data_IF_703289108315
#
_entry.id   IF_703289108315
#
_cell.length_a   1.000
_cell.length_b   1.000
_cell.length_c   1.000
_cell.angle_alpha   90.00
_cell.angle_beta   90.00
_cell.angle_gamma   90.00
#
_symmetry.space_group_name_H-M   'P 1'
#
loop_
_entity.id
_entity.type
_entity.pdbx_description
1 polymer ?
#
# COMPACT_ATOMS: atom_id res chain seq x y z
N UNK A 1 -0.97 17.88 -8.91
CA UNK A 1 -0.91 16.28 -8.16
C UNK A 1 -0.07 16.75 -6.81
N UNK A 2 1.43 17.13 -7.20
CA UNK A 2 2.12 17.52 -5.95
C UNK A 2 2.06 18.17 -5.02
N UNK A 3 1.37 19.42 -5.29
CA UNK A 3 1.06 20.48 -4.36
C UNK A 3 -0.12 19.92 -3.50
N UNK A 4 -0.92 19.35 -3.92
CA UNK A 4 -2.34 18.70 -3.35
C UNK A 4 -1.71 17.55 -2.35
N UNK A 5 -1.02 16.61 -2.89
CA UNK A 5 -0.12 15.33 -2.43
C UNK A 5 0.32 15.97 -0.73
N UNK A 6 1.45 17.30 -1.24
CA UNK A 6 1.37 17.90 -0.10
C UNK A 6 0.97 18.24 1.46
N UNK A 7 -0.36 19.06 0.66
CA UNK A 7 -1.33 19.53 1.63
C UNK A 7 -2.02 18.18 2.28
N UNK A 8 -2.24 16.93 1.88
CA UNK A 8 -2.55 16.17 2.11
C UNK A 8 -1.91 15.33 3.26
N UNK A 9 -0.75 15.44 3.18
CA UNK A 9 0.28 15.41 4.29
C UNK A 9 0.32 15.69 5.31
N UNK A 10 0.08 16.69 4.85
CA UNK A 10 0.24 18.61 6.24
C UNK A 10 -1.20 18.11 6.81
N UNK A 11 -2.24 18.05 6.28
CA UNK A 11 -3.29 17.45 6.98
C UNK A 11 -3.54 16.38 7.66
N UNK A 12 -2.64 15.39 7.33
CA UNK A 12 -2.65 14.32 8.17
C UNK A 12 -1.87 14.58 9.67
N UNK A 13 -0.93 15.26 9.25
CA UNK A 13 0.42 15.18 10.43
C UNK A 13 -0.33 16.05 11.12
N UNK A 14 -1.18 17.04 10.99
CA UNK A 14 -1.71 18.20 11.71
C UNK A 14 -3.07 17.28 12.69
N UNK A 15 -3.25 16.31 11.75
CA UNK A 15 -4.22 15.54 12.80
C UNK A 15 -4.10 14.10 13.55
N UNK A 16 -3.09 14.16 13.49
CA UNK A 16 -2.11 13.35 14.28
C UNK A 16 -1.89 11.82 13.86
N UNK A 17 -2.11 11.32 12.11
CA UNK A 17 -1.64 10.43 11.41
C UNK A 17 -0.20 10.64 11.21
N UNK A 18 0.33 10.05 12.13
CA UNK A 18 2.09 10.03 11.92
C UNK A 18 2.67 9.39 11.25
N UNK A 19 4.01 9.28 10.99
CA UNK A 19 4.20 8.14 10.14
C UNK A 19 3.88 7.51 9.07
N UNK A 20 2.99 8.71 7.99
CA UNK A 20 2.00 7.60 6.97
C UNK A 20 2.80 7.48 5.95
N UNK A 21 3.15 7.01 5.31
CA UNK A 21 3.34 7.07 3.82
C UNK A 21 1.79 6.38 2.19
N UNK A 22 2.11 7.69 1.66
CA UNK A 22 1.50 7.13 0.91
C UNK A 22 1.75 6.00 -0.43
N UNK A 23 0.38 5.52 -0.21
CA UNK A 23 0.34 3.90 -1.00
C UNK A 23 -0.10 4.03 -2.21
N UNK A 24 -1.10 5.00 -2.52
CA UNK A 24 -1.60 5.01 -3.74
C UNK A 24 -2.54 6.37 -4.09
N UNK A 25 -2.31 7.17 -5.53
CA UNK A 25 -3.47 8.36 -5.44
C UNK A 25 -4.26 8.08 -6.48
N UNK A 26 -5.58 8.62 -7.00
CA UNK A 26 -6.75 8.32 -8.10
C UNK A 26 -7.21 10.14 -8.37
N UNK A 27 -6.65 10.29 -9.26
CA UNK A 27 -7.27 11.81 -10.05
C UNK A 27 -8.48 11.34 -11.00
N UNK A 28 -9.65 11.92 -10.20
CA UNK A 28 -10.69 11.76 -11.15
C UNK A 28 -11.70 12.73 -10.83
N UNK A 29 -12.50 13.17 -11.77
CA UNK A 29 -13.32 14.66 -11.64
C UNK A 29 -12.79 15.70 -11.47
N UNK A 30 -11.40 16.04 -11.45
CA UNK A 30 -10.78 17.35 -10.40
C UNK A 30 -10.55 17.01 -9.22
N UNK A 31 -11.06 15.94 -8.61
CA UNK A 31 -10.58 15.18 -7.25
C UNK A 31 -9.54 14.12 -7.11
N UNK A 32 -8.30 14.38 -6.40
CA UNK A 32 -7.28 13.55 -6.07
C UNK A 32 -7.64 12.99 -5.28
N UNK A 33 -8.18 11.74 -4.62
CA UNK A 33 -8.03 10.66 -3.44
C UNK A 33 -7.00 10.32 -3.74
N UNK A 34 -6.58 10.40 -2.49
CA UNK A 34 -4.81 9.19 -1.88
C UNK A 34 -5.12 8.43 -0.78
N UNK A 35 -4.66 7.99 -0.78
CA UNK A 35 -4.51 6.31 0.13
C UNK A 35 -3.20 6.60 0.88
N UNK A 36 -3.04 6.98 2.28
CA UNK A 36 -1.93 6.51 3.58
C UNK A 36 -1.87 5.45 3.92
N UNK A 37 -0.83 4.45 4.02
CA UNK A 37 -0.54 3.56 5.37
C UNK A 37 0.28 4.03 6.40
N UNK A 38 0.05 3.73 7.37
CA UNK A 38 1.05 3.75 8.46
C UNK A 38 2.34 2.96 8.01
N UNK A 39 3.32 3.08 8.39
CA UNK A 39 4.63 2.76 8.26
C UNK A 39 5.32 2.27 9.47
N UNK A 40 5.78 1.29 9.94
CA UNK A 40 6.80 0.82 11.23
C UNK A 40 7.72 -0.22 10.38
N UNK A 41 9.41 0.88 11.10
CA UNK A 41 10.24 0.03 10.81
C UNK A 41 10.56 -0.20 9.44
N UNK A 42 9.86 0.51 8.36
CA UNK A 42 10.43 0.59 6.87
C UNK A 42 9.20 -0.77 6.47
N UNK A 43 8.36 -1.36 7.04
CA UNK A 43 6.94 -2.49 6.79
C UNK A 43 5.66 -1.33 6.70
N UNK A 44 5.15 -1.41 5.70
CA UNK A 44 4.11 -1.08 5.07
C UNK A 44 2.67 -1.91 6.00
N UNK A 45 2.05 -1.13 6.67
CA UNK A 45 0.82 -1.58 7.20
C UNK A 45 -0.50 -1.01 6.68
N UNK A 46 -0.69 -1.62 5.64
CA UNK A 46 -1.86 -1.71 4.31
C UNK A 46 -3.66 -1.52 5.63
N UNK A 47 -3.28 -2.32 6.51
CA UNK A 47 -4.59 -2.12 7.50
C UNK A 47 -4.85 -0.53 8.37
N UNK A 48 -3.89 0.02 8.85
CA UNK A 48 -3.88 1.12 9.28
C UNK A 48 -3.56 2.36 7.76
N UNK A 49 -4.54 2.28 7.14
CA UNK A 49 -5.17 3.13 6.19
C UNK A 49 -5.93 4.40 6.56
N UNK A 50 -5.27 5.12 5.78
CA UNK A 50 -6.27 6.49 5.92
C UNK A 50 -6.60 7.29 4.56
N UNK A 51 -7.74 7.72 4.14
CA UNK A 51 -8.29 8.14 2.86
C UNK A 51 -8.26 9.72 2.88
N UNK A 52 -7.89 10.34 1.90
CA UNK A 52 -8.13 11.94 1.79
C UNK A 52 -8.61 12.08 0.70
N UNK A 53 -9.14 12.95 0.56
CA UNK A 53 -10.08 13.58 -1.06
C UNK A 53 -9.46 14.94 -1.34
N UNK A 54 -8.90 15.91 -2.12
CA UNK A 54 -8.68 17.18 -2.03
C UNK A 54 -9.29 17.48 -3.66
N UNK A 55 -9.83 18.75 -3.76
CA UNK A 55 -10.46 19.23 -4.87
C UNK A 55 -8.80 19.93 -5.08
N UNK A 56 -8.88 19.51 -6.72
CA UNK A 56 -8.04 19.91 -7.41
C UNK A 56 -7.84 21.66 -8.22
N UNK A 57 -8.79 22.43 -7.84
CA UNK A 57 -9.10 23.61 -8.28
C UNK A 57 -9.50 24.64 -7.00
N UNK A 58 -9.78 24.06 -5.82
CA UNK A 58 -9.52 24.78 -4.79
C UNK A 58 -8.38 24.15 -3.65
N UNK A 59 -7.98 23.25 -3.72
CA UNK A 59 -7.08 22.30 -2.69
C UNK A 59 -7.86 22.43 -1.47
N UNK A 60 -9.30 22.48 -1.37
CA UNK A 60 -10.28 22.04 -0.14
C UNK A 60 -9.75 20.26 -0.20
N UNK A 61 -9.71 20.30 1.22
CA UNK A 61 -10.08 19.00 1.89
C UNK A 61 -11.51 18.57 1.86
N UNK A 62 -11.98 17.23 0.72
CA UNK A 62 -13.48 17.22 0.95
C UNK A 62 -13.78 15.93 1.47
N UNK A 63 -13.09 15.08 1.69
CA UNK A 63 -12.99 13.97 2.37
C UNK A 63 -11.43 13.43 3.65
N UNK A 64 -12.07 12.74 4.36
CA UNK A 64 -10.85 12.72 5.73
C UNK A 64 -11.35 11.52 6.01
N UNK A 65 -11.15 10.43 5.61
CA UNK A 65 -11.61 8.77 6.31
C UNK A 65 -10.32 8.25 6.97
N UNK A 66 -10.36 7.72 8.29
CA UNK A 66 -9.75 7.16 9.14
C UNK A 66 -9.83 6.06 9.76
N UNK A 67 -10.74 5.80 9.62
CA UNK A 67 -11.47 4.66 10.45
C UNK A 67 -10.58 3.16 10.39
N UNK A 68 -9.98 2.98 9.27
CA UNK A 68 -9.29 2.01 9.42
C UNK A 68 -8.10 2.30 10.18
N UNK A 69 -7.40 3.00 10.26
CA UNK A 69 -6.44 3.74 10.80
C UNK A 69 -7.21 3.71 12.68
N UNK A 70 -8.03 3.72 13.23
CA UNK A 70 -8.44 3.96 14.04
C UNK A 70 -8.84 3.01 15.01
N UNK A 71 -9.20 1.84 13.61
CA UNK A 71 -9.52 0.39 14.36
C UNK A 71 -8.51 -0.32 14.43
N UNK A 72 -7.62 -0.42 13.52
CA UNK A 72 -6.21 -1.51 13.42
C UNK A 72 -4.88 -0.81 13.50
N UNK A 73 -4.86 0.46 14.17
CA UNK A 73 -3.78 1.15 14.27
C UNK A 73 -2.96 0.55 15.55
N UNK A 74 -1.67 -0.16 15.83
CA UNK A 74 -1.16 -0.60 16.79
C UNK A 74 0.32 -0.63 16.18
N UNK A 75 1.60 -1.03 17.52
CA UNK A 75 2.47 -1.35 17.27
C UNK A 75 2.63 -3.00 17.07
N UNK A 76 3.01 -3.37 16.11
CA UNK A 76 3.15 -4.98 15.87
C UNK A 76 4.34 -5.11 16.13
N UNK A 77 4.53 -6.34 16.64
CA UNK A 77 5.90 -7.55 16.89
C UNK A 77 6.43 -7.65 15.01
N UNK A 78 6.85 -7.08 14.45
CA UNK A 78 7.60 -7.85 13.22
C UNK A 78 9.09 -8.44 13.46
N UNK A 79 9.47 -9.25 13.29
CA UNK A 79 10.85 -10.27 13.52
C UNK A 79 11.03 -9.83 12.35
N UNK A 80 12.58 -10.47 12.62
CA UNK A 80 13.45 -10.82 11.40
C UNK A 80 12.38 -11.47 9.91
N UNK A 81 12.48 -10.81 9.33
CA UNK A 81 11.80 -12.14 8.32
C UNK A 81 12.74 -13.67 7.77
N UNK A 82 11.86 -14.92 8.38
CA UNK A 82 12.16 -16.04 8.04
C UNK A 82 12.74 -15.95 6.14
N UNK A 83 12.15 -15.60 5.44
CA UNK A 83 11.97 -15.87 4.19
C UNK A 83 13.15 -14.49 3.22
N UNK A 84 14.13 -14.64 2.63
CA UNK A 84 14.54 -13.68 2.03
C UNK A 84 14.09 -13.21 1.21
N UNK A 85 14.61 -12.14 0.59
CA UNK A 85 14.08 -11.14 -0.63
C UNK A 85 14.11 -12.41 -1.79
N UNK A 86 15.83 -12.94 -2.33
CA UNK A 86 15.45 -13.59 -2.98
C UNK A 86 14.79 -14.84 -3.19
N UNK A 87 14.37 -15.78 -2.26
CA UNK A 87 13.82 -16.54 -1.90
C UNK A 87 12.06 -15.85 -2.29
N UNK A 88 11.86 -15.08 -1.80
CA UNK A 88 10.15 -14.75 -2.22
C UNK A 88 10.16 -14.39 -4.09
N UNK A 89 11.15 -13.64 -4.37
CA UNK A 89 11.83 -13.59 -5.54
C UNK A 89 11.50 -14.65 -6.56
N UNK A 90 11.67 -15.55 -6.50
CA UNK A 90 11.59 -17.07 -6.61
C UNK A 90 10.33 -17.92 -6.93
N UNK A 91 9.24 -17.07 -6.17
CA UNK A 91 8.01 -17.45 -5.70
C UNK A 91 7.39 -16.75 -6.98
N UNK A 92 7.64 -15.83 -7.83
CA UNK A 92 7.14 -14.65 -8.97
C UNK A 92 6.78 -15.73 -9.93
N UNK A 93 7.48 -16.96 -10.35
CA UNK A 93 7.10 -18.20 -11.72
C UNK A 93 7.62 -17.73 -12.57
N UNK A 94 7.51 -18.55 -13.47
CA UNK A 94 8.01 -18.54 -14.96
C UNK A 94 7.23 -17.43 -16.17
N UNK A 95 7.62 -16.50 -16.65
CA UNK A 95 6.70 -15.36 -17.32
C UNK A 95 6.71 -14.05 -16.60
N UNK A 96 7.06 -13.86 -15.55
CA UNK A 96 7.05 -12.35 -14.15
C UNK A 96 8.47 -12.21 -13.83
N UNK A 97 8.40 -11.15 -14.20
CA UNK A 97 9.50 -9.85 -13.74
C UNK A 97 8.98 -9.37 -12.85
N UNK A 98 9.93 -9.88 -11.04
CA UNK A 98 10.12 -8.89 -10.21
C UNK A 98 10.70 -7.57 -10.61
N UNK A 99 9.80 -6.67 -10.24
CA UNK A 99 10.24 -5.06 -10.63
C UNK A 99 10.50 -4.31 -9.04
N UNK A 100 9.85 -4.65 -8.19
CA UNK A 100 10.26 -4.51 -6.81
C UNK A 100 10.04 -5.53 -5.92
N UNK A 101 10.48 -5.51 -4.30
CA UNK A 101 9.96 -6.06 -2.88
C UNK A 101 10.17 -4.99 -1.60
N UNK A 102 9.35 -5.20 -1.27
CA UNK A 102 8.88 -4.40 0.33
C UNK A 102 8.17 -5.12 1.27
N UNK A 103 8.38 -4.87 2.52
CA UNK A 103 8.22 -5.85 3.61
C UNK A 103 6.64 -4.55 3.72
N UNK A 104 5.85 -5.92 4.03
CA UNK A 104 4.22 -5.23 4.36
C UNK A 104 3.21 -6.12 5.39
N UNK A 105 2.49 -5.28 5.97
CA UNK A 105 1.37 -6.34 6.88
C UNK A 105 0.00 -6.36 5.51
N UNK A 106 -0.56 -7.21 5.52
CA UNK A 106 -2.14 -7.18 4.97
C UNK A 106 -3.08 -7.68 5.41
N UNK A 107 -4.51 -6.95 5.26
CA UNK A 107 -5.83 -7.76 6.14
C UNK A 107 -5.88 -8.76 5.40
N UNK A 108 -6.01 -9.91 6.30
CA UNK A 108 -7.28 -11.11 5.82
C UNK A 108 -8.93 -10.75 6.07
N UNK A 109 -9.71 -11.76 5.45
CA UNK A 109 -10.95 -11.66 5.58
C UNK A 109 -10.88 -11.67 7.06
N UNK A 110 -10.85 -11.78 8.22
CA UNK A 110 -10.92 -11.73 9.79
C UNK A 110 -10.00 -10.89 10.24
N UNK A 111 -10.02 -11.29 11.87
CA UNK A 111 -9.50 -10.24 12.70
C UNK A 111 -7.78 -10.01 12.27
N UNK A 112 -7.26 -11.32 11.80
CA UNK A 112 -5.97 -11.63 11.76
C UNK A 112 -5.05 -10.85 10.41
N UNK A 113 -4.14 -10.35 10.42
CA UNK A 113 -2.76 -9.86 9.86
C UNK A 113 -1.81 -10.92 9.45
N UNK A 114 -1.34 -10.58 8.28
CA UNK A 114 -0.22 -11.45 7.48
C UNK A 114 1.09 -10.70 7.29
N UNK A 115 1.94 -10.96 7.92
CA UNK A 115 3.81 -10.42 7.41
C UNK A 115 3.82 -10.94 6.34
N UNK A 116 4.25 -9.86 4.80
CA UNK A 116 4.49 -10.58 3.68
C UNK A 116 5.50 -9.63 3.65
N UNK A 117 6.20 -10.16 2.34
CA UNK A 117 7.03 -9.50 1.14
C UNK A 117 6.11 -9.31 0.17
N UNK A 118 5.97 -8.11 -0.45
CA UNK A 118 5.12 -7.54 -1.30
C UNK A 118 5.62 -7.67 -2.97
N UNK A 119 5.44 -8.15 -3.77
CA UNK A 119 6.15 -8.16 -5.17
C UNK A 119 5.73 -7.14 -5.98
N UNK A 120 6.18 -6.40 -6.68
CA UNK A 120 5.39 -6.08 -7.70
C UNK A 120 5.85 -6.43 -9.28
N UNK A 121 5.24 -7.40 -9.27
CA UNK A 121 5.51 -8.18 -10.79
C UNK A 121 5.11 -7.69 -12.27
N UNK A 122 5.84 -8.02 -13.17
CA UNK A 122 5.14 -7.60 -14.51
C UNK A 122 5.25 -8.64 -15.47
N UNK A 123 4.19 -8.87 -15.94
CA UNK A 123 4.44 -9.76 -17.24
C UNK A 123 4.66 -9.68 -18.45
N UNK A 124 5.28 -10.88 -19.81
CA UNK A 124 5.78 -10.02 -20.89
C UNK A 124 5.16 -9.40 -21.70
N UNK A 125 3.74 -9.36 -21.63
CA UNK A 125 2.37 -8.21 -22.50
C UNK A 125 2.52 -6.71 -21.71
N UNK A 126 3.76 -6.69 -20.49
CA UNK A 126 3.38 -5.47 -19.44
C UNK A 126 2.38 -5.33 -18.44
N UNK A 127 1.96 -6.42 -18.23
CA UNK A 127 0.57 -6.12 -17.19
C UNK A 127 1.54 -6.15 -15.99
N UNK A 128 0.87 -5.49 -14.94
CA UNK A 128 1.58 -5.74 -13.54
C UNK A 128 0.71 -6.42 -12.23
N UNK A 129 1.27 -6.98 -11.60
CA UNK A 129 0.35 -7.76 -10.25
C UNK A 129 1.31 -7.87 -9.46
N UNK A 130 0.67 -7.61 -7.69
CA UNK A 130 0.89 -7.57 -6.21
C UNK A 130 1.05 -9.07 -6.21
N UNK A 131 2.20 -9.71 -5.78
CA UNK A 131 2.18 -10.68 -5.18
C UNK A 131 2.87 -10.74 -4.28
N UNK A 132 1.92 -11.59 -2.66
CA UNK A 132 2.00 -11.48 -1.43
C UNK A 132 2.68 -12.75 -1.17
N UNK A 133 3.53 -12.96 -0.71
CA UNK A 133 4.13 -14.14 0.14
C UNK A 133 4.62 -13.92 1.29
N UNK A 134 4.33 -14.73 2.44
CA UNK A 134 4.66 -14.68 3.99
C UNK A 134 6.11 -14.75 4.15
N UNK A 135 6.61 -13.60 4.82
CA UNK A 135 7.53 -13.54 5.57
C UNK A 135 8.52 -14.36 6.13
N UNK A 136 7.27 -15.25 7.40
CA UNK A 136 8.01 -16.64 7.86
C UNK A 136 7.71 -17.82 7.43
N UNK A 137 6.80 -18.15 6.47
CA UNK A 137 6.16 -19.26 5.80
C UNK A 137 7.02 -19.47 4.43
N UNK A 138 6.78 -18.21 3.21
CA UNK A 138 6.95 -18.45 2.15
C UNK A 138 6.00 -18.75 1.37
N UNK A 139 4.94 -19.07 1.66
CA UNK A 139 3.28 -19.14 1.11
C UNK A 139 2.83 -18.59 0.34
N UNK A 140 2.39 -18.36 -0.90
CA UNK A 140 1.61 -17.26 -1.55
C UNK A 140 0.69 -17.40 -0.68
N UNK A 141 0.34 -15.89 -0.46
CA UNK A 141 -0.96 -15.86 0.32
C UNK A 141 -2.00 -14.95 -0.38
N UNK A 142 -1.40 -14.01 -1.31
CA UNK A 142 -2.78 -13.38 -2.17
C UNK A 142 -1.89 -12.50 -3.53
N UNK A 143 -2.57 -12.92 -4.61
CA UNK A 143 -2.65 -12.31 -5.83
C UNK A 143 -3.19 -11.39 -5.94
N UNK A 144 -2.77 -9.89 -6.44
CA UNK A 144 -3.79 -8.78 -7.33
C UNK A 144 -3.21 -8.17 -7.99
N UNK A 145 -3.82 -7.65 -9.24
CA UNK A 145 -4.22 -7.53 -10.55
C UNK A 145 -3.86 -5.50 -9.80
N UNK A 146 -2.31 -4.80 -10.81
CA UNK A 146 -2.26 -3.54 -10.68
C UNK A 146 -2.42 -3.04 -11.68
N UNK A 147 -3.75 -2.28 -11.79
CA UNK A 147 -4.47 -1.26 -12.87
C UNK A 147 -3.35 -0.05 -12.77
N UNK A 148 -2.72 0.63 -13.74
CA UNK A 148 -2.35 1.65 -13.77
C UNK A 148 -2.58 2.51 -14.90
N UNK A 149 -3.26 3.71 -15.22
CA UNK A 149 -3.14 4.02 -15.99
C UNK A 149 -3.38 6.22 -15.88
N UNK A 150 -3.52 6.83 -16.30
CA UNK A 150 -3.20 8.30 -16.52
C UNK A 150 -4.17 9.37 -15.15
N UNK A 151 -5.30 8.57 -14.84
CA UNK A 151 -5.27 8.57 -13.52
C UNK A 151 -4.78 8.10 -12.16
N UNK A 152 -4.10 6.96 -12.46
CA UNK A 152 -3.30 6.78 -10.66
C UNK A 152 -3.24 4.85 -10.98
N UNK A 153 -3.23 4.86 -9.82
CA UNK A 153 -3.18 3.27 -9.38
C UNK A 153 -4.25 2.47 -8.70
N UNK A 154 -4.52 1.50 -9.09
CA UNK A 154 -5.56 0.82 -8.26
C UNK A 154 -5.02 -0.77 -8.10
N UNK A 155 -5.15 -1.42 -7.34
CA UNK A 155 -5.00 -2.75 -6.93
C UNK A 155 -6.56 -3.39 -6.92
N UNK A 156 -6.44 -5.11 -7.29
CA UNK A 156 -7.76 -5.69 -7.22
C UNK A 156 -7.55 -6.87 -7.19
#
# INVERSE_FOLDING_TARGET
VDAALEKAAEFLAAHGCRGMKESYHILKDHVLTVTYCAEQNGVMCYPDMVKLAVAMDTGEMLRFDAEAYLTSHAERDLPEPAVSEEDARAMAGEGLTVQSEKLAVIPTSGAEEIYCRELICETEDGRHYLLYVNAMTGAQEKILILLEDESGTLAL
#
